data_IF_687034991485
#
_entry.id   IF_687034991485
#
_cell.length_a   1.000
_cell.length_b   1.000
_cell.length_c   1.000
_cell.angle_alpha   90.00
_cell.angle_beta   90.00
_cell.angle_gamma   90.00
#
_symmetry.space_group_name_H-M   'P 1'
#
loop_
_entity.id
_entity.type
_entity.pdbx_description
1 polymer ?
#
# COMPACT_ATOMS: atom_id res chain seq x y z
N UNK A 1 14.68 -0.59 -17.82
CA UNK A 1 14.97 0.13 -16.10
C UNK A 1 15.85 1.17 -17.08
N UNK A 2 16.95 1.01 -17.77
CA UNK A 2 18.27 2.15 -18.13
C UNK A 2 17.70 2.74 -19.42
N UNK A 3 17.11 2.41 -20.31
CA UNK A 3 16.24 3.29 -20.91
C UNK A 3 14.78 4.18 -20.94
N UNK A 4 14.57 3.84 -19.76
CA UNK A 4 13.32 4.94 -19.10
C UNK A 4 13.81 5.28 -17.73
N UNK A 5 15.23 5.14 -17.51
CA UNK A 5 15.87 5.93 -16.03
C UNK A 5 15.26 5.79 -14.97
N UNK A 6 14.70 4.07 -15.07
CA UNK A 6 14.06 3.61 -13.67
C UNK A 6 15.08 2.98 -12.71
N UNK A 7 15.20 2.95 -11.46
CA UNK A 7 15.83 2.38 -10.29
C UNK A 7 15.34 0.70 -9.95
N UNK A 8 15.89 0.29 -9.62
CA UNK A 8 15.58 -1.10 -8.75
C UNK A 8 14.60 -0.87 -7.66
N UNK A 9 13.68 -1.75 -7.22
CA UNK A 9 12.97 -1.33 -5.56
C UNK A 9 13.53 -2.71 -5.16
N UNK A 10 14.33 -2.22 -4.16
CA UNK A 10 14.98 -3.80 -3.58
C UNK A 10 13.64 -4.08 -2.07
N UNK A 11 12.84 -3.35 -1.19
CA UNK A 11 12.07 -3.89 -0.73
C UNK A 11 10.53 -2.82 -1.10
N UNK A 12 9.70 -3.25 -0.78
CA UNK A 12 8.16 -2.94 -0.39
C UNK A 12 7.53 -2.98 1.38
N UNK A 13 7.33 -1.72 1.47
CA UNK A 13 6.75 -1.82 2.62
C UNK A 13 5.36 -1.37 2.34
N UNK A 14 4.01 -1.96 2.65
CA UNK A 14 2.87 -1.75 2.00
C UNK A 14 1.89 -2.37 3.02
N UNK A 15 1.03 -1.93 3.96
CA UNK A 15 0.17 -2.41 4.66
C UNK A 15 -1.63 -1.75 3.91
N UNK A 16 -2.59 -2.76 3.55
CA UNK A 16 -3.61 -2.56 3.30
C UNK A 16 -4.77 -1.67 4.27
N UNK A 17 -5.89 -1.36 3.69
CA UNK A 17 -7.02 -0.75 4.77
C UNK A 17 -7.19 -1.58 5.19
N UNK A 18 -7.91 -1.88 6.61
CA UNK A 18 -8.56 -2.57 7.21
C UNK A 18 -10.13 -3.00 6.98
N UNK A 19 -10.33 -3.30 5.86
CA UNK A 19 -11.24 -3.59 4.70
C UNK A 19 -13.14 -4.17 5.94
N UNK A 20 -12.05 -5.39 5.97
CA UNK A 20 -13.04 -6.03 7.32
C UNK A 20 -13.40 -5.09 8.64
N UNK A 21 -12.41 -4.55 9.21
CA UNK A 21 -13.07 -3.45 10.27
C UNK A 21 -13.81 -2.47 9.91
N UNK A 22 -13.89 -2.29 8.44
CA UNK A 22 -14.73 -1.00 8.31
C UNK A 22 -15.95 -1.42 8.21
N UNK A 23 -16.23 -2.76 7.30
CA UNK A 23 -17.43 -3.14 7.25
C UNK A 23 -18.28 -4.04 8.36
N UNK A 24 -17.23 -4.33 9.46
CA UNK A 24 -17.86 -4.37 10.65
C UNK A 24 -18.55 -3.66 11.80
N UNK A 25 -18.15 -2.37 11.15
CA UNK A 25 -18.78 -1.10 12.03
C UNK A 25 -20.35 -0.77 11.99
N UNK A 26 -21.11 -0.60 12.88
CA UNK A 26 -22.54 -0.53 13.07
C UNK A 26 -23.29 0.60 12.08
N UNK A 27 -22.50 1.14 11.90
CA UNK A 27 -23.15 2.18 10.66
C UNK A 27 -22.47 1.87 9.53
N UNK A 28 -21.87 1.13 9.04
CA UNK A 28 -20.98 1.40 7.49
C UNK A 28 -22.17 1.01 6.59
N UNK A 29 -22.23 2.14 5.75
CA UNK A 29 -22.47 2.38 4.12
C UNK A 29 -22.29 1.46 3.26
N UNK A 30 -22.98 1.04 1.92
CA UNK A 30 -22.33 0.61 0.88
C UNK A 30 -20.97 1.45 0.43
N UNK A 31 -21.18 2.45 0.61
CA UNK A 31 -20.46 3.81 -0.55
C UNK A 31 -18.88 3.95 0.63
N UNK A 32 -19.37 3.78 2.38
CA UNK A 32 -18.63 3.87 3.05
C UNK A 32 -17.38 2.22 2.70
N UNK A 33 -18.32 1.45 2.20
CA UNK A 33 -17.51 0.13 1.83
C UNK A 33 -16.54 0.07 0.99
N UNK A 34 -17.36 0.94 -0.15
CA UNK A 34 -16.55 0.07 -1.56
C UNK A 34 -15.44 1.98 -1.70
N UNK A 35 -15.54 2.90 -1.07
CA UNK A 35 -14.50 3.24 -0.78
C UNK A 35 -13.16 3.09 -0.07
N UNK A 36 -13.67 2.07 0.71
CA UNK A 36 -12.17 1.55 1.78
C UNK A 36 -11.93 0.27 0.39
N UNK A 37 -11.97 -0.44 -0.37
CA UNK A 37 -11.95 -0.95 -1.08
C UNK A 37 -9.93 -0.30 -1.93
N UNK A 38 -8.90 -1.47 -1.41
CA UNK A 38 -7.76 -0.74 -1.31
C UNK A 38 -7.43 -1.42 -3.08
N UNK A 39 -7.44 -0.54 -4.04
CA UNK A 39 -7.12 -0.97 -4.96
C UNK A 39 -5.74 -0.55 -6.00
N UNK A 40 -6.10 0.96 -5.94
CA UNK A 40 -4.75 1.49 -5.68
C UNK A 40 -5.36 3.24 -6.67
N UNK A 41 -4.53 4.21 -6.32
CA UNK A 41 -5.47 5.68 -6.15
C UNK A 41 -6.51 5.88 -7.21
N UNK A 42 -7.60 5.51 -6.68
CA UNK A 42 -8.96 6.02 -7.63
C UNK A 42 -9.30 7.05 -6.52
N UNK A 43 -8.74 8.66 -7.38
CA UNK A 43 -8.93 9.83 -6.89
C UNK A 43 -10.87 9.43 -6.73
N UNK A 44 -11.53 9.92 -5.34
CA UNK A 44 -12.58 9.92 -4.58
C UNK A 44 -12.83 11.35 -4.30
N UNK A 45 -13.56 12.27 -5.49
CA UNK A 45 -13.84 13.54 -4.80
C UNK A 45 -14.77 14.22 -3.55
N UNK A 46 -14.53 12.78 -2.95
CA UNK A 46 -15.81 12.96 -1.74
C UNK A 46 -15.30 12.71 -0.61
N UNK A 47 -13.70 12.90 0.01
CA UNK A 47 -13.48 13.05 1.06
C UNK A 47 -12.65 13.90 1.57
N UNK A 48 -12.90 15.02 2.70
CA UNK A 48 -12.33 15.69 2.60
C UNK A 48 -10.13 15.11 3.65
N UNK A 49 -9.73 15.61 2.61
CA UNK A 49 -8.46 15.00 3.36
C UNK A 49 -8.13 15.29 4.51
N UNK A 50 -7.18 14.54 5.39
CA UNK A 50 -7.11 14.41 6.61
C UNK A 50 -5.43 13.62 6.51
N UNK A 51 -4.49 15.02 6.22
CA UNK A 51 -3.26 14.94 6.25
C UNK A 51 -2.72 15.75 4.82
N UNK A 52 -1.80 16.82 5.42
CA UNK A 52 -0.55 17.53 4.45
C UNK A 52 0.22 16.96 4.46
N UNK A 53 0.81 15.80 5.07
CA UNK A 53 2.04 15.00 4.71
C UNK A 53 1.88 13.77 3.59
N UNK A 54 1.09 13.46 3.07
CA UNK A 54 0.98 12.42 1.82
C UNK A 54 0.48 13.07 0.59
N UNK A 55 0.82 14.64 0.11
CA UNK A 55 0.77 15.18 -1.01
C UNK A 55 2.10 14.82 -1.78
N UNK A 56 2.99 14.14 -1.52
CA UNK A 56 4.30 14.29 -2.08
C UNK A 56 4.94 12.47 -2.77
N UNK A 57 3.84 11.89 -3.11
CA UNK A 57 4.34 11.70 -4.92
C UNK A 57 3.24 11.03 -5.53
N UNK A 58 3.09 11.60 -7.28
CA UNK A 58 2.57 11.06 -7.89
C UNK A 58 2.49 9.96 -8.04
N UNK A 59 1.36 9.22 -8.03
CA UNK A 59 1.10 7.90 -8.93
C UNK A 59 1.37 6.78 -8.28
N UNK A 60 1.44 6.31 -7.04
CA UNK A 60 1.71 5.04 -6.37
C UNK A 60 0.94 4.16 -7.30
N UNK A 61 1.13 2.63 -7.37
CA UNK A 61 0.55 1.99 -7.37
C UNK A 61 -0.41 0.94 -6.18
N UNK A 62 -1.58 0.90 -5.91
CA UNK A 62 -2.44 0.66 -5.09
C UNK A 62 -1.91 -0.12 -4.20
N UNK A 63 -2.65 -0.38 -2.70
CA UNK A 63 -1.87 -1.33 -1.72
C UNK A 63 -1.62 -2.75 -1.91
N UNK A 64 -3.21 -3.14 -2.60
CA UNK A 64 -3.13 -4.64 -3.42
C UNK A 64 -2.04 -4.76 -4.46
N UNK A 65 -2.01 -3.79 -5.72
CA UNK A 65 -1.35 -4.01 -6.46
C UNK A 65 0.49 -4.13 -6.61
N UNK A 66 0.74 -3.46 -5.49
CA UNK A 66 2.36 -3.09 -5.11
C UNK A 66 2.27 -4.18 -4.30
N UNK A 67 1.71 -4.98 -3.38
CA UNK A 67 1.79 -5.89 -3.36
C UNK A 67 2.12 -7.41 -3.48
N UNK A 68 1.38 -7.54 -4.64
CA UNK A 68 1.03 -8.43 -5.47
C UNK A 68 2.23 -8.67 -6.55
N UNK A 69 2.79 -7.68 -7.35
CA UNK A 69 3.86 -6.81 -8.32
C UNK A 69 5.08 -7.77 -7.04
N UNK A 70 5.10 -6.69 -6.13
CA UNK A 70 6.53 -7.26 -4.87
C UNK A 70 6.87 -8.66 -4.61
N UNK A 71 5.84 -9.44 -4.68
CA UNK A 71 5.74 -11.04 -4.04
C UNK A 71 5.70 -11.75 -4.73
N UNK A 72 4.94 -11.53 -6.66
CA UNK A 72 5.96 -12.04 -7.81
C UNK A 72 7.04 -11.86 -7.96
N UNK A 73 7.75 -11.14 -7.21
CA UNK A 73 9.41 -11.04 -7.60
C UNK A 73 10.22 -10.78 -6.28
N UNK A 74 9.67 -11.91 -5.46
CA UNK A 74 10.32 -12.45 -4.24
C UNK A 74 12.00 -12.41 -4.45
N UNK A 75 11.60 -13.00 -5.25
CA UNK A 75 13.69 -13.37 -5.55
C UNK A 75 14.70 -12.27 -5.62
N UNK A 76 14.61 -10.86 -6.12
CA UNK A 76 14.67 -9.86 -5.79
C UNK A 76 14.25 -8.59 -4.85
N UNK A 77 12.75 -8.53 -4.85
CA UNK A 77 12.06 -7.58 -3.97
C UNK A 77 11.30 -8.19 -2.48
N UNK A 78 12.21 -7.81 -1.18
CA UNK A 78 11.45 -7.98 -0.36
C UNK A 78 10.20 -7.57 0.08
N UNK A 79 9.55 -8.22 0.49
CA UNK A 79 7.72 -7.11 0.40
C UNK A 79 7.39 -7.13 2.30
N UNK A 80 7.62 -6.38 2.82
CA UNK A 80 7.11 -6.25 4.67
C UNK A 80 4.86 -5.78 4.48
N UNK A 81 4.33 -6.57 4.70
CA UNK A 81 3.24 -6.21 4.78
C UNK A 81 2.63 -6.29 6.55
N UNK A 82 3.49 -6.65 7.64
CA UNK A 82 3.04 -6.89 8.51
C UNK A 82 4.49 -5.53 9.60
N UNK A 83 3.54 -4.61 10.16
CA UNK A 83 4.74 -3.86 11.03
C UNK A 83 5.93 -4.93 12.27
N UNK A 84 5.00 -6.17 12.40
CA UNK A 84 5.81 -7.33 13.35
C UNK A 84 6.91 -7.96 12.68
N UNK A 85 7.14 -7.79 11.48
CA UNK A 85 8.17 -8.76 10.86
C UNK A 85 9.18 -7.17 10.84
N UNK A 86 8.98 -5.59 10.98
CA UNK A 86 10.06 -5.19 10.47
C UNK A 86 11.57 -5.44 11.24
N UNK A 87 11.54 -5.52 13.09
CA UNK A 87 12.94 -6.09 13.38
C UNK A 87 13.56 -7.35 12.51
N UNK A 88 13.03 -8.42 12.62
CA UNK A 88 13.48 -9.20 11.97
C UNK A 88 14.40 -9.20 10.56
N UNK A 89 13.44 -8.05 9.63
CA UNK A 89 14.30 -7.60 8.44
C UNK A 89 15.36 -6.64 8.53
N UNK A 90 15.20 -5.95 9.31
CA UNK A 90 16.41 -4.77 10.04
C UNK A 90 17.55 -6.12 10.47
N UNK A 91 17.40 -7.05 11.21
CA UNK A 91 18.24 -7.94 12.22
C UNK A 91 19.14 -8.77 10.73
N UNK A 92 18.25 -9.03 9.41
CA UNK A 92 19.00 -9.45 8.49
C UNK A 92 19.90 -8.78 7.58
N UNK A 93 19.69 -7.24 7.64
CA UNK A 93 20.21 -5.95 6.72
C UNK A 93 21.60 -5.39 7.39
N UNK A 94 21.77 -5.65 8.73
CA UNK A 94 22.78 -5.45 9.72
C UNK A 94 23.66 -6.24 9.83
#
# INVERSE_FOLDING_TARGET
MKANNFKFVDVVVCNLYPFRATIAKPNCTEETAIENIDIGWTWSPLQPQPTPLLFLSKRIPGGVTLLRAAAKNHARVTVLCNPGDYQQYLDKIV
#
